data_IF_168649708026
#
_entry.id   IF_168649708026
#
_cell.length_a   1.000
_cell.length_b   1.000
_cell.length_c   1.000
_cell.angle_alpha   90.00
_cell.angle_beta   90.00
_cell.angle_gamma   90.00
#
_symmetry.space_group_name_H-M   'P 1'
#
loop_
_entity.id
_entity.type
_entity.pdbx_description
1 polymer ?
#
# COMPACT_ATOMS: atom_id res chain seq x y z
N UNK A 1 4.99 -19.05 32.42
CA UNK A 1 3.89 -17.71 32.47
C UNK A 1 3.44 -17.07 31.53
N UNK A 2 4.25 -17.32 30.04
CA UNK A 2 4.00 -17.29 28.90
C UNK A 2 2.95 -18.31 28.00
N UNK A 3 3.09 -18.94 27.99
CA UNK A 3 1.71 -20.09 27.78
C UNK A 3 0.29 -19.82 28.39
N UNK A 4 0.27 -19.01 29.59
CA UNK A 4 -0.69 -18.98 29.90
C UNK A 4 -1.32 -17.20 29.17
N UNK A 5 -0.28 -16.83 28.84
CA UNK A 5 -0.20 -15.28 28.32
C UNK A 5 -1.03 -15.78 26.78
N UNK A 6 -0.11 -16.81 26.42
CA UNK A 6 -0.50 -16.79 24.56
C UNK A 6 -1.87 -17.44 24.81
N UNK A 7 -2.16 -18.31 25.27
CA UNK A 7 -3.90 -18.87 25.24
C UNK A 7 -4.62 -18.08 25.72
N UNK A 8 -4.75 -16.75 26.59
CA UNK A 8 -5.51 -15.29 26.95
C UNK A 8 -5.58 -14.85 25.61
N UNK A 9 -4.57 -14.14 24.53
CA UNK A 9 -4.60 -14.00 23.43
C UNK A 9 -5.08 -14.46 22.37
N UNK A 10 -4.88 -15.47 22.52
CA UNK A 10 -5.74 -16.61 21.21
C UNK A 10 -7.11 -16.62 21.35
N UNK A 11 -7.56 -16.91 22.56
CA UNK A 11 -8.73 -16.26 22.87
C UNK A 11 -9.41 -15.48 22.79
N UNK A 12 -8.81 -14.57 23.09
CA UNK A 12 -9.27 -12.81 22.92
C UNK A 12 -9.22 -13.03 21.43
N UNK A 13 -8.47 -13.00 20.75
CA UNK A 13 -8.18 -13.23 18.90
C UNK A 13 -9.49 -14.02 18.58
N UNK A 14 -9.99 -15.12 18.74
CA UNK A 14 -11.16 -16.51 18.56
C UNK A 14 -12.44 -15.26 19.57
N UNK A 15 -12.39 -14.62 20.43
CA UNK A 15 -13.47 -13.65 20.68
C UNK A 15 -13.54 -12.77 19.57
N UNK A 16 -12.84 -11.81 18.86
CA UNK A 16 -12.80 -11.22 18.40
C UNK A 16 -13.27 -11.31 16.92
N UNK A 17 -12.87 -12.53 16.49
CA UNK A 17 -13.18 -12.86 14.90
C UNK A 17 -14.53 -13.92 15.10
N UNK A 18 -15.49 -14.50 16.35
CA UNK A 18 -16.23 -15.14 16.57
C UNK A 18 -17.57 -14.14 16.76
N UNK A 19 -17.46 -12.65 17.89
CA UNK A 19 -18.69 -11.85 18.17
C UNK A 19 -18.85 -11.34 16.85
N UNK A 20 -20.42 -10.96 16.95
CA UNK A 20 -21.08 -10.34 16.55
C UNK A 20 -20.63 -8.62 16.22
N UNK A 21 -19.35 -8.41 16.98
CA UNK A 21 -18.97 -6.79 17.29
C UNK A 21 -18.31 -6.42 15.96
N UNK A 22 -17.50 -7.09 15.14
CA UNK A 22 -17.24 -6.82 14.04
C UNK A 22 -17.99 -6.49 12.88
N UNK A 23 -19.26 -7.44 13.10
CA UNK A 23 -20.43 -6.96 12.03
C UNK A 23 -21.45 -6.12 12.89
N UNK A 24 -21.37 -5.90 14.06
CA UNK A 24 -21.97 -4.59 14.32
C UNK A 24 -21.35 -2.93 13.78
N UNK A 25 -19.97 -3.19 14.20
CA UNK A 25 -19.03 -1.92 13.72
C UNK A 25 -19.23 -1.93 12.32
N UNK A 26 -19.61 -3.06 11.25
CA UNK A 26 -19.74 -2.53 9.78
C UNK A 26 -21.48 -2.30 9.71
N UNK A 27 -22.20 -2.51 10.40
CA UNK A 27 -23.83 -2.49 10.34
C UNK A 27 -23.82 -0.58 10.98
N UNK A 28 -23.10 -0.40 11.88
CA UNK A 28 -22.97 0.74 12.31
C UNK A 28 -22.23 2.09 11.62
N UNK A 29 -21.64 1.53 10.76
CA UNK A 29 -21.10 2.26 9.30
C UNK A 29 -21.59 2.21 8.19
N UNK A 30 -22.89 1.44 8.11
CA UNK A 30 -23.59 1.87 7.27
C UNK A 30 -25.15 2.02 7.69
N UNK A 31 -25.09 2.60 8.72
CA UNK A 31 -26.31 3.31 9.27
C UNK A 31 -25.80 4.74 9.28
N UNK A 32 -24.32 5.17 9.18
CA UNK A 32 -23.53 6.19 9.65
C UNK A 32 -23.96 6.84 7.67
N UNK A 33 -24.01 6.03 7.35
CA UNK A 33 -24.34 6.50 5.48
C UNK A 33 -26.07 6.57 5.17
N UNK A 34 -26.74 5.74 6.22
CA UNK A 34 -27.70 6.48 5.66
C UNK A 34 -28.26 7.52 6.69
N UNK A 35 -27.57 7.95 7.42
CA UNK A 35 -27.77 9.52 8.32
C UNK A 35 -27.44 10.37 7.63
N UNK A 36 -26.19 10.33 6.96
CA UNK A 36 -25.68 11.62 5.75
C UNK A 36 -26.79 11.39 4.14
N UNK A 37 -27.32 10.62 4.63
CA UNK A 37 -28.14 10.96 2.71
C UNK A 37 -29.02 12.02 2.92
N UNK A 38 -28.14 12.85 2.22
CA UNK A 38 -29.02 14.20 2.13
C UNK A 38 -30.19 14.34 1.03
N UNK A 39 -31.15 14.41 1.50
CA UNK A 39 -32.20 14.33 1.10
C UNK A 39 -32.25 15.35 -0.77
N UNK A 40 -31.82 14.69 -1.44
CA UNK A 40 -32.03 15.15 -3.07
C UNK A 40 -33.00 15.49 -3.50
N UNK A 41 -34.15 16.35 -3.23
CA UNK A 41 -35.08 16.68 -4.26
C UNK A 41 -35.10 17.35 -5.02
N UNK A 42 -35.11 16.40 -6.27
CA UNK A 42 -35.88 16.71 -8.16
C UNK A 42 -36.75 17.76 -8.07
N UNK A 43 -36.40 19.31 -8.02
CA UNK A 43 -36.88 19.98 -8.70
C UNK A 43 -36.84 20.21 -10.50
N UNK A 44 -37.54 19.88 -10.96
CA UNK A 44 -37.61 19.85 -12.55
C UNK A 44 -38.07 20.86 -12.75
N UNK A 45 -37.02 22.07 -13.31
CA UNK A 45 -37.73 22.98 -13.64
C UNK A 45 -37.05 23.24 -15.32
N UNK A 46 -38.20 23.66 -16.12
CA UNK A 46 -37.88 23.69 -17.98
C UNK A 46 -37.62 25.36 -18.09
N UNK A 47 -36.34 25.03 -18.40
CA UNK A 47 -35.58 26.60 -19.12
C UNK A 47 -33.82 26.20 -19.78
N UNK A 48 -33.38 25.92 -20.35
CA UNK A 48 -32.05 25.65 -20.93
C UNK A 48 -31.78 27.27 -21.07
N UNK A 49 -30.94 27.52 -20.11
CA UNK A 49 -29.87 28.53 -20.02
C UNK A 49 -28.69 28.41 -19.09
N UNK A 50 -27.76 28.10 -19.32
CA UNK A 50 -26.73 27.95 -18.81
C UNK A 50 -25.95 29.81 -18.30
N UNK A 51 -26.28 29.99 -17.40
CA UNK A 51 -25.16 30.95 -16.78
C UNK A 51 -24.21 30.66 -15.60
N UNK A 52 -23.07 30.36 -16.16
CA UNK A 52 -22.26 29.88 -15.31
C UNK A 52 -21.57 31.09 -14.02
N UNK A 53 -22.93 31.59 -12.93
CA UNK A 53 -22.35 32.40 -12.05
C UNK A 53 -21.03 31.86 -11.41
N UNK A 54 -19.96 32.21 -11.46
CA UNK A 54 -18.80 31.20 -10.12
C UNK A 54 -18.59 31.55 -9.02
N UNK A 55 -19.76 30.54 -8.19
CA UNK A 55 -19.13 30.96 -6.90
C UNK A 55 -18.01 29.95 -6.41
N UNK A 56 -17.40 29.91 -6.19
CA UNK A 56 -16.02 29.59 -5.92
C UNK A 56 -16.46 28.75 -4.23
N UNK A 57 -16.46 28.11 -4.03
CA UNK A 57 -16.38 27.62 -2.33
C UNK A 57 -15.40 26.65 -2.34
N UNK A 58 -14.27 27.47 -1.72
CA UNK A 58 -12.94 26.65 -1.29
C UNK A 58 -13.57 25.77 -0.13
N UNK A 59 -13.28 24.33 -0.56
CA UNK A 59 -12.75 23.12 0.90
C UNK A 59 -11.60 22.83 1.12
N UNK A 60 -11.31 24.02 2.22
CA UNK A 60 -10.34 24.01 3.05
C UNK A 60 -10.80 23.31 4.56
N UNK A 61 -10.61 22.50 5.03
CA UNK A 61 -10.69 22.18 6.12
C UNK A 61 -12.46 21.54 6.39
N UNK A 62 -12.17 20.11 6.50
CA UNK A 62 -12.70 19.14 7.04
C UNK A 62 -11.48 18.66 7.78
N UNK A 63 -11.05 19.08 8.49
CA UNK A 63 -10.12 18.23 9.60
C UNK A 63 -10.18 16.70 9.65
N UNK A 64 -10.35 15.58 9.71
CA UNK A 64 -10.78 14.85 9.76
C UNK A 64 -10.43 13.86 10.93
N UNK A 65 -11.08 14.46 12.51
CA UNK A 65 -9.11 14.36 13.34
C UNK A 65 -9.41 12.97 14.15
N UNK A 66 -10.82 11.91 13.73
CA UNK A 66 -10.63 10.50 13.96
C UNK A 66 -10.15 9.80 13.20
N UNK A 67 -9.96 9.98 11.77
CA UNK A 67 -9.50 8.98 10.78
C UNK A 67 -7.79 9.87 10.80
N UNK A 68 -7.56 11.03 11.12
CA UNK A 68 -6.21 11.18 11.16
C UNK A 68 -5.38 10.73 12.56
N UNK A 69 -6.24 10.40 13.89
CA UNK A 69 -5.98 10.34 14.50
C UNK A 69 -5.61 8.64 14.46
N UNK A 70 -6.22 7.91 13.79
CA UNK A 70 -6.25 6.35 13.26
C UNK A 70 -4.99 6.69 12.37
N UNK A 71 -4.94 7.12 11.39
CA UNK A 71 -3.80 7.13 10.32
C UNK A 71 -2.52 7.03 11.62
N UNK A 72 -2.52 8.50 12.17
CA UNK A 72 -1.25 9.02 12.77
C UNK A 72 -0.93 7.71 13.81
N UNK A 73 -1.75 6.96 14.53
CA UNK A 73 -1.66 5.98 15.18
C UNK A 73 -1.01 4.98 15.15
N UNK A 74 -1.51 4.44 14.01
CA UNK A 74 -1.11 3.67 12.55
C UNK A 74 0.29 3.77 12.44
N UNK A 75 0.48 4.70 11.47
CA UNK A 75 1.94 5.33 10.83
C UNK A 75 2.90 5.28 12.31
N UNK A 76 2.56 5.51 13.52
CA UNK A 76 3.46 5.88 14.95
C UNK A 76 3.82 4.07 15.02
N UNK A 77 2.55 3.12 15.44
CA UNK A 77 2.64 1.94 15.75
C UNK A 77 3.66 1.36 14.99
N UNK A 78 3.90 1.69 13.18
CA UNK A 78 4.37 0.73 12.35
C UNK A 78 5.81 1.68 12.41
N UNK A 79 6.07 2.88 12.84
CA UNK A 79 7.42 3.73 12.80
C UNK A 79 7.92 2.80 14.17
N UNK A 80 7.29 3.18 15.16
CA UNK A 80 7.87 2.57 16.51
C UNK A 80 8.36 0.69 16.11
N UNK A 81 7.41 0.09 15.76
CA UNK A 81 7.83 -0.91 15.35
C UNK A 81 9.18 -1.69 14.37
N UNK A 82 8.72 -0.49 13.40
CA UNK A 82 10.42 -0.85 12.38
C UNK A 82 11.73 -0.07 13.63
N UNK A 83 11.36 1.17 14.42
CA UNK A 83 12.72 1.63 15.12
C UNK A 83 13.02 0.33 15.93
N UNK A 84 11.94 0.00 16.59
CA UNK A 84 12.37 -1.01 17.60
C UNK A 84 13.15 -2.43 17.01
N UNK A 85 12.88 -2.76 15.54
CA UNK A 85 13.27 -4.37 14.97
C UNK A 85 14.35 -3.80 14.26
N UNK A 86 14.77 -2.64 13.74
CA UNK A 86 15.60 -1.97 13.36
C UNK A 86 17.44 -2.76 13.47
N UNK A 87 17.62 -3.52 12.66
CA UNK A 87 18.85 -3.95 12.80
C UNK A 87 19.99 -3.41 11.63
N UNK A 88 21.17 -3.36 11.98
CA UNK A 88 22.02 -3.02 10.82
C UNK A 88 22.56 -4.33 9.95
N UNK A 89 22.60 -4.15 8.65
CA UNK A 89 22.67 -5.38 7.82
C UNK A 89 24.35 -5.51 7.82
N UNK A 90 24.78 -6.37 6.88
CA UNK A 90 26.53 -6.39 5.98
C UNK A 90 26.49 -5.63 5.71
N UNK A 91 25.96 -5.25 4.79
CA UNK A 91 26.23 -4.02 3.86
C UNK A 91 26.01 -2.88 4.80
N UNK A 92 25.81 -2.27 6.15
CA UNK A 92 25.82 -0.98 6.60
C UNK A 92 24.63 -0.65 6.41
N UNK A 93 23.32 -1.10 6.34
CA UNK A 93 21.85 -0.24 5.97
C UNK A 93 20.81 -0.71 7.31
N UNK A 94 20.17 -0.10 7.82
CA UNK A 94 19.58 0.29 8.91
C UNK A 94 17.94 0.36 8.53
N UNK A 95 17.55 -0.71 8.81
CA UNK A 95 16.04 -1.30 8.74
C UNK A 95 16.15 -2.46 9.16
N UNK A 96 14.53 -3.40 8.57
CA UNK A 96 13.72 -4.68 9.81
C UNK A 96 15.10 -5.53 9.18
N UNK A 97 14.98 -7.04 9.69
CA UNK A 97 15.91 -7.60 9.66
C UNK A 97 16.02 -8.36 8.39
N UNK A 98 16.91 -8.64 7.59
CA UNK A 98 16.53 -9.28 6.63
C UNK A 98 16.28 -11.13 6.12
N UNK A 99 16.40 -11.56 7.65
CA UNK A 99 15.96 -12.91 7.73
C UNK A 99 14.32 -12.79 7.37
N UNK A 100 13.42 -11.84 7.79
CA UNK A 100 12.43 -11.64 7.57
C UNK A 100 11.74 -11.80 6.08
N UNK A 101 12.26 -11.54 5.10
CA UNK A 101 12.68 -11.62 3.34
C UNK A 101 12.78 -12.78 3.25
N UNK A 102 13.19 -14.07 3.82
CA UNK A 102 13.25 -15.45 3.99
C UNK A 102 12.24 -16.53 3.17
N UNK A 103 12.05 -16.93 2.35
CA UNK A 103 10.74 -17.91 2.01
C UNK A 103 9.91 -18.39 3.13
N UNK A 104 10.40 -18.38 4.29
CA UNK A 104 10.22 -19.65 5.41
C UNK A 104 9.11 -18.31 6.66
N UNK A 105 9.09 -17.01 6.29
CA UNK A 105 8.63 -16.65 7.60
C UNK A 105 6.69 -16.54 7.66
N UNK A 106 6.39 -16.75 8.30
CA UNK A 106 4.66 -16.77 8.73
C UNK A 106 4.46 -15.15 8.06
N UNK A 107 5.10 -14.33 8.29
CA UNK A 107 4.31 -13.35 7.07
C UNK A 107 4.07 -13.89 5.51
N UNK A 108 5.10 -14.65 5.10
CA UNK A 108 4.69 -14.78 3.71
C UNK A 108 4.13 -15.40 3.47
N UNK A 109 3.77 -16.76 4.11
CA UNK A 109 2.42 -17.34 4.37
C UNK A 109 1.51 -16.79 4.72
N UNK A 110 1.45 -15.69 5.89
CA UNK A 110 -0.16 -14.71 5.68
C UNK A 110 -0.40 -13.60 4.75
N UNK A 111 0.88 -13.52 3.66
CA UNK A 111 0.59 -12.49 2.76
C UNK A 111 -0.06 -13.36 1.67
N UNK A 112 0.44 -14.26 0.62
CA UNK A 112 -0.34 -15.32 0.25
C UNK A 112 -2.01 -15.44 0.70
N UNK A 113 -1.75 -15.96 1.80
CA UNK A 113 -3.50 -16.14 1.52
C UNK A 113 -4.46 -14.86 1.82
N UNK A 114 -3.59 -13.59 2.17
CA UNK A 114 -4.72 -12.75 2.23
C UNK A 114 -4.71 -11.77 1.04
N UNK A 115 -3.33 -12.15 -0.01
CA UNK A 115 -3.26 -11.41 -1.38
C UNK A 115 -4.34 -12.44 -2.56
N UNK A 116 -5.01 -13.55 -1.80
CA UNK A 116 -5.66 -14.29 -2.95
C UNK A 116 -7.34 -14.31 -3.05
N UNK A 117 -7.17 -13.08 -1.60
CA UNK A 117 -9.32 -12.98 -1.72
C UNK A 117 -9.44 -11.32 -2.39
N UNK A 118 -10.45 -10.86 -2.92
CA UNK A 118 -11.02 -9.75 -3.11
C UNK A 118 -11.25 -8.96 -2.19
N UNK A 119 -11.47 -9.52 -1.12
CA UNK A 119 -11.91 -8.90 0.40
C UNK A 119 -10.58 -8.71 0.78
N UNK A 120 -9.87 -9.14 1.25
CA UNK A 120 -8.08 -8.76 1.15
C UNK A 120 -7.82 -7.15 0.93
N UNK A 121 -8.10 -7.83 -0.68
CA UNK A 121 -7.18 -6.35 -1.41
C UNK A 121 -8.13 -5.54 -1.06
N UNK A 122 -9.59 -5.34 -1.09
CA UNK A 122 -10.16 -4.30 -0.45
C UNK A 122 -9.94 -3.80 0.60
N UNK A 123 -9.63 -4.49 1.73
CA UNK A 123 -9.53 -4.02 3.02
C UNK A 123 -7.99 -3.38 3.03
N UNK A 124 -6.88 -3.91 2.84
CA UNK A 124 -5.90 -3.35 2.12
C UNK A 124 -5.75 -2.58 1.79
N UNK A 125 -6.74 -1.96 0.72
CA UNK A 125 -7.02 -0.55 -0.28
C UNK A 125 -7.50 0.28 0.79
N UNK A 126 -8.66 0.37 1.48
CA UNK A 126 -9.31 0.79 1.84
C UNK A 126 -8.26 1.68 3.66
N UNK A 127 -7.12 0.67 3.77
CA UNK A 127 -6.68 1.27 5.05
C UNK A 127 -5.28 2.04 4.33
N UNK A 128 -5.28 1.71 3.07
CA UNK A 128 -4.41 2.60 1.99
C UNK A 128 -4.79 3.86 1.88
N UNK A 129 -6.31 3.77 1.74
CA UNK A 129 -6.41 5.38 1.45
C UNK A 129 -7.11 6.17 2.43
N UNK A 130 -7.14 5.37 3.79
CA UNK A 130 -7.40 6.44 5.10
C UNK A 130 -5.96 6.80 5.22
N UNK A 131 -5.31 5.98 5.50
CA UNK A 131 -3.72 6.54 5.67
C UNK A 131 -3.39 7.78 4.48
N UNK A 132 -3.44 7.62 3.11
CA UNK A 132 -3.64 8.83 2.22
C UNK A 132 -3.89 10.01 2.41
N UNK A 133 -4.83 9.99 3.47
CA UNK A 133 -6.09 10.84 3.03
C UNK A 133 -6.76 11.72 2.01
N UNK A 134 -6.74 13.10 1.89
CA UNK A 134 -7.15 13.29 0.92
C UNK A 134 -5.78 14.12 -0.16
N UNK A 135 -5.88 13.48 -1.54
CA UNK A 135 -4.75 14.32 -2.33
C UNK A 135 -5.75 13.91 -3.45
N UNK A 136 -5.02 14.75 -4.82
CA UNK A 136 -4.92 15.02 -5.45
C UNK A 136 -4.48 13.44 -6.75
N UNK A 137 -5.57 12.67 -6.70
CA UNK A 137 -5.40 11.38 -7.20
C UNK A 137 -5.37 11.22 -8.28
N UNK A 138 -5.37 11.98 -9.70
CA UNK A 138 -4.64 12.03 -10.78
C UNK A 138 -3.44 12.63 -10.77
N UNK A 139 -3.22 13.69 -10.27
CA UNK A 139 -1.99 14.14 -10.09
C UNK A 139 -0.60 12.93 -9.73
N UNK A 140 -1.51 12.56 -8.38
CA UNK A 140 -0.54 11.35 -8.36
C UNK A 140 -0.03 10.20 -8.80
N UNK A 141 -1.37 9.92 -9.85
CA UNK A 141 -1.42 8.69 -10.84
C UNK A 141 -0.52 9.00 -11.38
N UNK A 142 -0.63 10.40 -12.49
CA UNK A 142 0.48 10.90 -13.13
C UNK A 142 2.04 10.89 -12.78
N UNK A 143 2.08 11.43 -11.36
CA UNK A 143 3.60 10.98 -10.69
C UNK A 143 3.83 9.52 -10.88
N UNK A 144 3.25 8.93 -10.54
CA UNK A 144 3.80 7.17 -10.35
C UNK A 144 4.04 6.65 -11.53
N UNK A 145 3.00 7.45 -12.39
CA UNK A 145 3.50 6.63 -13.88
C UNK A 145 4.53 7.08 -14.19
N UNK A 146 4.81 8.54 -14.65
CA UNK A 146 5.96 9.10 -14.89
C UNK A 146 7.24 8.50 -14.58
N UNK A 147 7.16 7.74 -13.34
CA UNK A 147 8.25 7.69 -12.76
C UNK A 147 8.90 5.93 -13.25
N UNK A 148 7.35 5.24 -13.57
CA UNK A 148 7.76 3.95 -14.71
C UNK A 148 7.95 4.39 -15.65
N UNK A 149 7.11 5.34 -16.59
CA UNK A 149 7.78 5.56 -18.08
C UNK A 149 8.72 5.92 -18.25
N UNK A 150 8.99 6.75 -17.52
CA UNK A 150 10.77 7.78 -17.07
C UNK A 150 12.24 6.68 -17.34
N UNK A 151 11.53 5.76 -16.67
CA UNK A 151 12.39 4.59 -16.67
C UNK A 151 12.60 3.65 -17.76
N UNK A 152 11.54 3.34 -18.72
CA UNK A 152 11.26 2.79 -19.67
C UNK A 152 12.17 3.16 -20.71
N UNK A 153 11.65 4.73 -20.67
CA UNK A 153 12.26 5.49 -21.96
C UNK A 153 13.73 5.76 -21.93
N UNK A 154 14.75 5.51 -20.61
CA UNK A 154 15.97 6.16 -20.22
C UNK A 154 16.92 4.51 -20.05
N UNK A 155 15.98 3.66 -21.17
CA UNK A 155 16.73 2.05 -20.81
C UNK A 155 16.84 1.45 -19.98
N UNK A 156 16.77 2.03 -18.77
CA UNK A 156 16.50 1.42 -17.43
C UNK A 156 15.44 0.15 -17.89
N UNK A 157 15.78 -1.00 -17.35
CA UNK A 157 14.29 -2.09 -17.41
C UNK A 157 13.68 -2.28 -16.10
N UNK A 158 13.68 -1.76 -15.33
CA UNK A 158 13.08 -2.15 -13.59
C UNK A 158 13.12 -0.59 -13.08
N UNK A 159 11.58 -0.50 -12.81
CA UNK A 159 11.23 0.30 -11.73
C UNK A 159 10.56 -0.17 -10.41
N UNK A 160 11.32 0.20 -9.49
CA UNK A 160 10.43 0.12 -8.03
C UNK A 160 10.22 0.63 -7.23
N UNK A 161 9.21 1.28 -6.72
CA UNK A 161 8.49 1.55 -5.50
C UNK A 161 9.02 1.30 -4.23
N UNK A 162 10.02 1.63 -3.33
CA UNK A 162 10.75 0.73 -2.48
C UNK A 162 10.35 1.85 -0.87
N UNK A 163 11.04 1.01 0.14
CA UNK A 163 11.53 1.79 1.57
C UNK A 163 12.79 1.43 1.66
N UNK A 164 13.42 1.98 2.27
CA UNK A 164 15.23 2.03 2.97
C UNK A 164 14.93 1.16 3.62
N UNK A 165 14.40 0.79 4.69
CA UNK A 165 14.13 0.38 5.88
C UNK A 165 13.33 -0.81 5.66
N UNK A 166 13.05 -1.31 4.46
CA UNK A 166 12.30 -2.66 4.21
C UNK A 166 13.05 -3.52 4.00
N UNK A 167 13.14 -4.96 4.71
CA UNK A 167 14.22 -5.71 4.28
C UNK A 167 13.15 -6.88 2.76
N UNK A 168 12.46 -6.62 2.07
CA UNK A 168 12.07 -6.73 1.24
C UNK A 168 12.31 -6.43 0.14
N UNK A 169 13.15 -4.75 0.08
CA UNK A 169 12.90 -4.15 -0.96
C UNK A 169 14.14 -3.87 -1.05
N UNK A 170 15.03 -4.29 -0.08
CA UNK A 170 16.74 -4.46 0.13
C UNK A 170 17.07 -6.22 -0.65
N UNK A 171 15.76 -6.98 -0.71
CA UNK A 171 16.26 -7.89 -1.33
C UNK A 171 16.31 -8.19 -2.48
N UNK A 172 15.08 -7.02 -2.91
CA UNK A 172 15.25 -6.76 -4.46
C UNK A 172 15.99 -6.26 -5.22
N UNK A 173 16.58 -5.00 -3.95
CA UNK A 173 17.82 -4.15 -5.10
C UNK A 173 19.09 -5.44 -5.09
N UNK A 174 19.58 -6.06 -4.06
CA UNK A 174 20.42 -7.03 -3.63
C UNK A 174 20.54 -8.21 -4.74
N UNK A 175 19.47 -8.62 -5.07
CA UNK A 175 19.70 -9.19 -6.22
C UNK A 175 19.41 -8.94 -7.82
N UNK A 176 18.82 -7.55 -7.65
CA UNK A 176 19.33 -6.78 -9.03
C UNK A 176 20.53 -6.41 -9.23
N UNK A 177 21.74 -6.09 -8.49
CA UNK A 177 22.48 -6.16 -8.24
C UNK A 177 23.35 -6.69 -8.49
N UNK A 178 23.27 -8.12 -8.10
CA UNK A 178 23.90 -9.38 -8.03
C UNK A 178 23.87 -10.10 -9.61
N UNK A 179 23.03 -9.81 -10.36
CA UNK A 179 22.40 -10.22 -12.11
C UNK A 179 22.89 -9.40 -12.85
N UNK A 180 23.57 -7.99 -12.45
CA UNK A 180 23.68 -7.31 -13.00
C UNK A 180 22.97 -6.51 -13.93
N UNK A 181 21.36 -6.08 -12.99
CA UNK A 181 20.17 -6.02 -13.85
C UNK A 181 20.21 -4.33 -13.51
N UNK A 182 20.27 -3.24 -14.41
CA UNK A 182 19.91 -2.24 -14.04
C UNK A 182 18.55 -2.01 -13.76
N UNK A 183 18.34 -0.80 -12.36
CA UNK A 183 16.85 -0.72 -12.20
C UNK A 183 17.33 0.46 -11.13
N UNK A 184 15.95 1.70 -10.90
CA UNK A 184 15.67 2.23 -10.51
C UNK A 184 15.05 2.42 -9.32
N UNK A 185 15.14 2.89 -7.86
CA UNK A 185 14.13 3.23 -6.99
C UNK A 185 13.19 3.96 -6.83
N UNK A 186 12.19 4.63 -6.41
CA UNK A 186 11.55 5.55 -5.43
C UNK A 186 11.55 4.90 -3.82
N UNK A 187 12.07 5.83 -3.56
CA UNK A 187 12.05 5.62 -2.01
C UNK A 187 11.32 6.23 -1.25
N UNK A 188 9.99 5.63 -1.03
CA UNK A 188 8.30 6.54 -0.70
C UNK A 188 8.21 7.00 0.58
N UNK A 189 9.37 6.20 1.84
CA UNK A 189 9.45 6.55 3.39
C UNK A 189 10.60 8.20 3.12
N UNK A 190 11.12 8.30 2.13
CA UNK A 190 11.49 9.70 2.07
C UNK A 190 11.04 10.50 1.47
N UNK A 191 10.10 10.59 0.87
CA UNK A 191 9.15 11.56 0.22
C UNK A 191 8.69 12.07 0.85
N UNK A 192 8.52 13.79 0.72
CA UNK A 192 7.93 14.99 1.53
C UNK A 192 6.60 14.70 1.93
N UNK A 193 6.27 14.84 3.53
CA UNK A 193 4.63 15.13 3.70
C UNK A 193 4.39 13.67 4.02
N UNK A 194 2.79 13.32 3.08
CA UNK A 194 2.41 12.26 2.98
C UNK A 194 2.11 11.37 1.65
N UNK A 195 3.14 11.80 0.52
CA UNK A 195 3.16 11.87 -0.69
C UNK A 195 3.56 10.25 -0.85
N UNK A 196 4.32 9.51 -0.05
CA UNK A 196 4.16 7.93 -0.45
C UNK A 196 3.59 7.44 -0.09
N UNK A 197 2.49 7.88 1.10
CA UNK A 197 1.65 7.12 1.61
C UNK A 197 0.43 7.12 0.33
N UNK A 198 0.02 8.06 -0.61
CA UNK A 198 -0.75 8.78 -1.32
C UNK A 198 -0.46 7.84 -2.74
N UNK A 199 1.21 8.08 -3.14
CA UNK A 199 1.56 6.90 -4.43
C UNK A 199 1.48 5.40 -3.94
N UNK A 200 1.67 5.08 -2.37
CA UNK A 200 1.13 3.18 -2.15
C UNK A 200 -0.72 3.24 -2.78
N UNK A 201 -1.30 4.06 -1.99
CA UNK A 201 -3.20 3.89 -2.36
C UNK A 201 -3.04 4.01 -3.93
N UNK A 202 -2.24 4.86 -4.73
CA UNK A 202 -2.53 4.84 -6.24
C UNK A 202 -2.09 3.36 -6.46
N UNK A 203 -0.75 3.02 -6.10
CA UNK A 203 -0.34 1.36 -6.76
C UNK A 203 -0.95 0.68 -6.67
N UNK A 204 -1.93 0.97 -5.39
CA UNK A 204 -3.03 -0.42 -4.79
C UNK A 204 -4.34 -0.69 -5.84
N UNK A 205 -4.18 0.74 -6.29
CA UNK A 205 -5.79 1.18 -7.44
C UNK A 205 -5.04 0.25 -9.11
N UNK A 206 -3.49 1.00 -9.43
CA UNK A 206 -3.03 0.30 -10.30
C UNK A 206 -2.86 -1.02 -10.87
N UNK A 207 -2.17 -1.87 -9.20
CA UNK A 207 -1.55 -2.91 -9.47
C UNK A 207 -2.09 -4.28 -8.46
N UNK A 208 -3.52 -3.76 -7.83
CA UNK A 208 -3.69 -4.24 -6.26
C UNK A 208 -2.82 -4.79 -5.83
N UNK A 209 -1.66 -4.04 -5.38
CA UNK A 209 -0.78 -3.85 -4.65
C UNK A 209 -0.10 -3.00 -3.92
N UNK A 210 -0.96 -2.44 -2.60
CA UNK A 210 -0.59 -1.17 -1.49
C UNK A 210 0.71 -1.09 -1.00
N UNK A 211 1.62 -2.94 -1.03
CA UNK A 211 2.73 -2.89 -0.46
C UNK A 211 4.06 -2.81 -1.54
N UNK A 212 5.24 -2.54 -0.61
CA UNK A 212 6.67 -2.16 -0.99
C UNK A 212 7.30 -3.58 -0.78
N UNK A 213 8.28 -4.13 -1.57
CA UNK A 213 8.11 -3.71 -3.03
C UNK A 213 7.15 -3.81 -3.87
N UNK A 214 6.76 -2.27 -4.83
CA UNK A 214 6.03 -2.86 -6.17
C UNK A 214 7.13 -2.87 -7.32
N UNK A 215 7.75 -3.60 -8.01
CA UNK A 215 8.50 -3.40 -9.21
C UNK A 215 7.43 -3.51 -10.40
N UNK A 216 8.02 -2.97 -11.35
CA UNK A 216 7.60 -3.32 -12.69
C UNK A 216 9.03 -3.53 -13.30
N UNK A 217 9.08 -3.92 -14.79
CA UNK A 217 10.09 -4.52 -15.82
C UNK A 217 9.28 -4.00 -17.19
N UNK A 218 9.62 -3.41 -17.86
CA UNK A 218 9.11 -2.39 -18.64
C UNK A 218 7.87 -1.95 -19.09
N UNK A 219 7.94 -1.25 -17.80
CA UNK A 219 6.33 -0.49 -17.59
C UNK A 219 5.61 -1.39 -16.83
N UNK A 220 5.48 -3.01 -17.48
CA UNK A 220 4.70 -3.72 -16.76
C UNK A 220 4.88 -4.35 -15.31
N UNK A 221 3.73 -4.00 -13.94
CA UNK A 221 3.96 -4.49 -12.89
C UNK A 221 4.03 -6.13 -12.95
N UNK A 222 5.10 -6.50 -12.18
CA UNK A 222 5.48 -8.16 -11.58
C UNK A 222 5.19 -8.39 -10.52
N UNK A 223 4.66 -7.62 -9.48
CA UNK A 223 4.81 -7.64 -7.55
C UNK A 223 5.62 -7.41 -6.84
N UNK A 224 6.43 -7.99 -6.23
CA UNK A 224 7.08 -7.56 -4.83
C UNK A 224 8.34 -8.30 -4.99
N UNK A 225 8.93 -8.72 -4.66
CA UNK A 225 10.23 -9.80 -4.15
C UNK A 225 9.91 -11.23 -4.25
N UNK A 226 8.97 -11.83 -3.60
CA UNK A 226 8.47 -13.01 -3.54
C UNK A 226 6.77 -13.40 -3.92
N UNK A 227 6.47 -12.79 -4.53
CA UNK A 227 4.85 -12.29 -4.43
C UNK A 227 4.50 -11.19 -5.49
N UNK A 228 3.31 -11.72 -6.11
CA UNK A 228 2.09 -10.85 -6.68
C UNK A 228 2.18 -11.71 -8.14
N UNK A 229 2.40 -11.20 -9.59
CA UNK A 229 2.49 -11.38 -10.54
C UNK A 229 3.30 -11.45 -11.36
N UNK A 230 4.60 -12.23 -11.62
CA UNK A 230 4.70 -13.14 -10.29
C UNK A 230 5.02 -13.17 -8.93
N UNK A 231 6.22 -12.06 -8.87
CA UNK A 231 6.98 -11.34 -8.17
C UNK A 231 8.41 -11.59 -8.86
N UNK A 232 9.43 -10.66 -8.16
CA UNK A 232 10.98 -10.84 -8.74
C UNK A 232 11.46 -12.15 -8.88
N UNK A 233 11.38 -12.84 -7.63
CA UNK A 233 12.28 -14.28 -7.48
C UNK A 233 11.85 -15.10 -8.26
N UNK A 234 10.37 -15.07 -8.07
CA UNK A 234 9.08 -16.48 -8.79
C UNK A 234 9.87 -16.32 -10.41
N UNK A 235 9.92 -14.87 -10.94
CA UNK A 235 10.45 -14.89 -12.60
C UNK A 235 11.62 -15.64 -12.66
N UNK A 236 12.18 -14.88 -12.05
CA UNK A 236 13.80 -15.21 -12.02
C UNK A 236 14.20 -16.90 -12.03
N UNK A 237 13.25 -17.81 -10.92
CA UNK A 237 13.42 -18.96 -10.87
C UNK A 237 12.36 -19.23 -11.98
N UNK A 238 11.53 -19.58 -12.71
CA UNK A 238 11.21 -19.92 -13.85
C UNK A 238 11.62 -19.34 -14.71
N UNK A 239 12.78 -18.61 -14.50
CA UNK A 239 13.78 -18.09 -15.92
C UNK A 239 12.75 -16.66 -16.92
N UNK A 240 11.48 -17.01 -16.57
CA UNK A 240 10.48 -15.75 -17.53
C UNK A 240 11.15 -14.58 -17.40
N UNK A 241 12.07 -13.73 -16.39
CA UNK A 241 12.24 -12.40 -16.17
C UNK A 241 13.45 -11.87 -17.02
N UNK A 242 14.19 -13.06 -17.80
CA UNK A 242 15.02 -12.74 -19.31
C UNK A 242 14.02 -12.35 -19.96
N UNK A 243 12.79 -13.39 -20.38
CA UNK A 243 12.44 -13.05 -21.66
C UNK A 243 11.09 -11.51 -21.65
N UNK A 244 11.22 -11.09 -19.64
CA UNK A 244 10.75 -9.99 -19.75
C UNK A 244 12.04 -8.76 -19.94
N UNK A 245 13.15 -8.82 -19.73
CA UNK A 245 13.79 -7.88 -19.89
C UNK A 245 14.05 -7.88 -21.15
N UNK A 246 14.27 -8.98 -22.38
CA UNK A 246 14.50 -8.65 -23.61
C UNK A 246 13.26 -7.62 -24.71
#
# INVERSE_FOLDING_TARGET
QTEKVKKKVFQIIIALANSKMLLKIFLLLLHLEAIVGFTSLKKYDSNHNISISRRSTFLNGMERPILDRIASALFKLEKDRVDSSSVVDEKGRVGEPMEWASNDSLANKFSKVIAGNDLGYKFKQWVADIVAGEYDKEKVEAYAKSFITDAENSGVPVAMFSFTTCPFCRGAKDYLDQEGIEYISMELDELDGNLGNEVRAVLGKMTKRTSVPAIFVKGKAIGGLNDGTPGLLPLAESGELKALLQ
#
